data_IF_013236522733
#
_entry.id   IF_013236522733
#
_cell.length_a   1.000
_cell.length_b   1.000
_cell.length_c   1.000
_cell.angle_alpha   90.00
_cell.angle_beta   90.00
_cell.angle_gamma   90.00
#
_symmetry.space_group_name_H-M   'P 1'
#
loop_
_entity.id
_entity.type
_entity.pdbx_description
1 polymer ?
#
# COMPACT_ATOMS: atom_id res chain seq x y z
N UNK A 1 -15.77 -11.86 -17.67
CA UNK A 1 -14.76 -10.16 -17.07
C UNK A 1 -14.20 -10.45 -15.99
N UNK A 2 -13.20 -9.31 -16.59
CA UNK A 2 -11.85 -9.50 -15.13
C UNK A 2 -12.39 -8.91 -14.29
N UNK A 3 -12.07 -9.25 -12.91
CA UNK A 3 -12.35 -8.36 -11.72
C UNK A 3 -12.17 -7.14 -11.25
N UNK A 4 -11.58 -6.32 -11.95
CA UNK A 4 -12.48 -5.07 -11.94
C UNK A 4 -13.52 -4.33 -12.26
N UNK A 5 -13.75 -4.93 -13.53
CA UNK A 5 -15.04 -4.98 -14.22
C UNK A 5 -16.84 -5.14 -13.13
N UNK A 6 -16.23 -6.65 -12.45
CA UNK A 6 -17.38 -7.03 -11.42
C UNK A 6 -17.19 -6.29 -10.36
N UNK A 7 -15.52 -5.65 -10.10
CA UNK A 7 -15.73 -5.02 -8.49
C UNK A 7 -16.77 -2.99 -9.00
N UNK A 8 -16.54 -2.51 -9.96
CA UNK A 8 -17.05 -1.61 -10.74
C UNK A 8 -18.58 -1.67 -11.14
N UNK A 9 -18.95 -2.73 -11.10
CA UNK A 9 -20.20 -3.20 -11.61
C UNK A 9 -20.82 -3.19 -10.06
N UNK A 10 -20.47 -4.22 -9.20
CA UNK A 10 -20.53 -3.77 -7.67
C UNK A 10 -20.98 -2.89 -6.89
N UNK A 11 -20.16 -2.11 -7.09
CA UNK A 11 -19.99 -0.40 -6.61
C UNK A 11 -20.74 0.54 -7.50
N UNK A 12 -21.17 0.36 -8.55
CA UNK A 12 -22.63 1.60 -9.36
C UNK A 12 -23.42 0.58 -9.03
N UNK A 13 -23.97 -0.42 -9.30
CA UNK A 13 -25.24 -1.38 -8.36
C UNK A 13 -25.49 -1.11 -6.97
N UNK A 14 -24.76 -0.95 -6.17
CA UNK A 14 -24.54 -0.69 -5.04
C UNK A 14 -24.65 0.93 -4.34
N UNK A 15 -24.13 2.02 -5.45
CA UNK A 15 -24.69 3.41 -4.91
C UNK A 15 -26.25 3.36 -5.76
N UNK A 16 -26.63 2.61 -7.17
CA UNK A 16 -28.04 2.55 -7.41
C UNK A 16 -29.05 2.21 -6.05
N UNK A 17 -28.64 0.71 -5.56
CA UNK A 17 -29.37 -0.03 -4.49
C UNK A 17 -29.93 1.23 -3.25
N UNK A 18 -28.39 1.43 -3.33
CA UNK A 18 -28.70 2.58 -1.91
C UNK A 18 -29.27 3.84 -1.87
N UNK A 19 -29.05 5.02 -2.88
CA UNK A 19 -30.27 5.93 -3.32
C UNK A 19 -31.23 5.97 -3.64
N UNK A 20 -32.04 4.23 -3.81
CA UNK A 20 -32.81 3.92 -4.37
C UNK A 20 -34.02 3.39 -3.11
N UNK A 21 -33.00 2.71 -2.06
CA UNK A 21 -33.64 2.48 -0.73
C UNK A 21 -33.96 3.94 0.38
N UNK A 22 -32.66 4.67 0.16
CA UNK A 22 -33.08 5.64 0.41
C UNK A 22 -34.03 6.60 0.42
N UNK A 23 -34.00 6.97 -1.03
CA UNK A 23 -35.26 7.70 -1.53
C UNK A 23 -36.97 6.95 -1.35
N UNK A 24 -37.12 5.78 -0.88
CA UNK A 24 -38.07 4.66 -0.67
C UNK A 24 -38.46 4.66 1.13
N UNK A 25 -37.75 5.25 1.60
CA UNK A 25 -37.51 5.33 3.27
C UNK A 25 -37.00 3.89 3.58
N UNK A 26 -37.10 2.93 2.27
CA UNK A 26 -36.55 1.58 3.27
C UNK A 26 -35.48 1.27 3.83
N UNK A 27 -34.83 1.48 4.40
CA UNK A 27 -33.39 1.77 5.13
C UNK A 27 -32.96 0.37 5.89
N UNK A 28 -33.83 -0.49 6.01
CA UNK A 28 -33.65 -2.01 6.86
C UNK A 28 -33.43 -2.88 6.03
N UNK A 29 -33.61 -2.63 4.27
CA UNK A 29 -32.99 -3.47 2.92
C UNK A 29 -31.47 -3.27 3.54
N UNK A 30 -30.85 -2.51 3.00
CA UNK A 30 -29.57 -2.25 3.54
C UNK A 30 -29.34 -2.55 4.48
N UNK A 31 -29.90 -3.18 5.53
CA UNK A 31 -29.04 -4.14 7.24
C UNK A 31 -28.93 -5.28 6.51
N UNK A 32 -29.92 -5.86 5.60
CA UNK A 32 -29.72 -7.12 4.85
C UNK A 32 -28.74 -7.51 4.28
N UNK A 33 -27.81 -6.75 3.50
CA UNK A 33 -26.98 -6.78 2.55
C UNK A 33 -25.64 -6.79 3.13
N UNK A 34 -25.45 -6.01 4.39
CA UNK A 34 -24.36 -5.16 4.99
C UNK A 34 -23.60 -6.61 5.98
N UNK A 35 -24.16 -7.68 5.94
CA UNK A 35 -23.57 -8.84 6.91
C UNK A 35 -22.08 -9.25 5.42
N UNK A 36 -22.65 -9.59 4.43
CA UNK A 36 -22.04 -9.60 3.57
C UNK A 36 -20.59 -8.91 3.39
N UNK A 37 -20.46 -7.67 3.65
CA UNK A 37 -19.45 -6.59 3.69
C UNK A 37 -18.72 -6.75 4.84
N UNK A 38 -19.63 -7.10 6.24
CA UNK A 38 -19.05 -7.77 7.12
C UNK A 38 -17.92 -8.56 6.83
N UNK A 39 -18.63 -9.67 6.98
CA UNK A 39 -17.45 -10.51 6.66
C UNK A 39 -16.55 -10.83 5.31
N UNK A 40 -16.35 -9.60 4.52
CA UNK A 40 -15.40 -9.68 3.37
C UNK A 40 -14.36 -8.39 4.26
N UNK A 41 -14.88 -7.54 5.38
CA UNK A 41 -13.72 -6.72 5.78
C UNK A 41 -13.33 -8.03 6.80
N UNK A 42 -13.64 -9.06 7.40
CA UNK A 42 -13.17 -9.68 8.51
C UNK A 42 -12.17 -10.71 7.88
N UNK A 43 -12.82 -11.18 6.65
CA UNK A 43 -11.67 -11.95 5.90
C UNK A 43 -10.20 -11.55 5.49
N UNK A 44 -10.69 -10.09 5.73
CA UNK A 44 -9.09 -9.28 5.13
C UNK A 44 -8.54 -8.72 6.70
N UNK A 45 -9.17 -8.74 7.60
CA UNK A 45 -9.02 -8.19 9.10
C UNK A 45 -7.90 -9.91 9.02
N UNK A 46 -8.37 -10.53 8.88
CA UNK A 46 -8.20 -12.33 9.53
C UNK A 46 -6.71 -12.57 9.05
N UNK A 47 -6.32 -12.23 7.50
CA UNK A 47 -4.51 -12.32 7.10
C UNK A 47 -3.85 -11.18 7.43
N UNK A 48 -4.47 -9.87 7.94
CA UNK A 48 -3.35 -8.85 8.12
C UNK A 48 -2.28 -9.54 8.66
N UNK A 49 -2.08 -9.86 10.30
CA UNK A 49 -1.21 -10.49 10.68
C UNK A 49 -0.41 -11.01 10.80
N UNK A 50 -0.75 -12.29 10.21
CA UNK A 50 0.16 -13.17 9.17
C UNK A 50 1.24 -12.71 8.39
N UNK A 51 -0.06 -11.81 7.22
CA UNK A 51 0.86 -11.24 5.92
C UNK A 51 2.04 -10.45 6.55
N UNK A 52 1.98 -9.54 7.30
CA UNK A 52 3.10 -8.41 7.87
C UNK A 52 4.48 -9.14 8.45
N UNK A 53 3.90 -10.11 8.97
CA UNK A 53 5.30 -10.56 9.92
C UNK A 53 5.82 -11.86 8.87
N UNK A 54 5.45 -12.44 8.46
CA UNK A 54 5.79 -13.46 6.85
C UNK A 54 6.21 -12.87 6.00
N UNK A 55 5.77 -11.69 5.43
CA UNK A 55 5.90 -10.86 4.62
C UNK A 55 7.20 -10.42 4.87
N UNK A 56 7.94 -9.50 6.13
CA UNK A 56 8.78 -8.99 6.21
C UNK A 56 9.77 -9.89 6.91
N UNK A 57 9.61 -10.91 7.56
CA UNK A 57 10.78 -11.84 7.61
C UNK A 57 11.12 -12.50 6.30
N UNK A 58 10.38 -12.85 5.31
CA UNK A 58 10.58 -12.99 4.40
C UNK A 58 11.70 -12.28 2.73
N UNK A 59 11.01 -11.04 3.54
CA UNK A 59 11.95 -9.43 2.76
C UNK A 59 13.50 -9.51 3.56
N UNK A 60 13.70 -9.55 4.71
CA UNK A 60 15.22 -9.08 5.38
C UNK A 60 16.01 -10.51 4.83
N UNK A 61 15.25 -11.76 5.03
CA UNK A 61 15.90 -12.89 4.77
C UNK A 61 16.12 -13.46 3.46
N UNK A 62 15.96 -12.28 1.94
CA UNK A 62 15.78 -12.67 0.71
C UNK A 62 17.43 -12.17 0.50
N UNK A 63 17.78 -11.08 1.73
CA UNK A 63 19.50 -10.36 1.18
C UNK A 63 20.59 -11.35 1.25
N UNK A 64 20.71 -11.98 0.44
CA UNK A 64 21.77 -12.81 0.06
C UNK A 64 22.97 -12.80 1.02
N UNK A 65 24.12 -13.43 1.42
CA UNK A 65 25.42 -13.14 2.06
C UNK A 65 26.51 -12.88 1.13
N UNK A 66 26.33 -12.61 -0.02
CA UNK A 66 27.53 -11.50 -0.57
C UNK A 66 27.31 -10.40 -0.43
N UNK A 67 28.56 -10.17 -0.35
CA UNK A 67 28.89 -8.86 0.08
C UNK A 67 28.71 -7.66 -1.38
N UNK A 68 28.64 -8.07 -2.27
CA UNK A 68 28.43 -7.53 -3.27
C UNK A 68 26.44 -7.01 -3.24
N UNK A 69 25.96 -8.13 -3.12
CA UNK A 69 24.31 -7.93 -3.12
C UNK A 69 23.61 -7.55 -2.03
N UNK A 70 24.45 -7.94 -0.93
CA UNK A 70 24.06 -6.84 0.26
C UNK A 70 24.30 -5.40 0.41
N UNK A 71 25.58 -5.22 -0.51
CA UNK A 71 25.60 -3.61 -0.53
C UNK A 71 24.28 -3.29 -1.56
N UNK A 72 24.23 -3.85 -2.97
CA UNK A 72 23.00 -3.54 -3.52
C UNK A 72 22.05 -3.18 -2.73
N UNK A 73 21.62 -4.22 -1.91
CA UNK A 73 20.29 -4.50 -1.60
C UNK A 73 20.21 -3.75 -0.08
N UNK A 74 21.01 -3.18 0.39
CA UNK A 74 20.82 -2.19 1.10
C UNK A 74 20.58 -0.28 1.24
N UNK A 75 21.55 -0.05 -0.49
CA UNK A 75 21.08 0.77 -1.19
C UNK A 75 19.91 1.08 -1.74
N UNK A 76 19.06 0.35 -2.31
CA UNK A 76 18.00 -0.04 -2.69
C UNK A 76 16.77 -0.05 -1.37
N UNK A 77 16.96 -0.74 -0.46
CA UNK A 77 16.27 -0.49 1.01
C UNK A 77 16.07 0.99 1.32
N UNK A 78 17.25 1.27 1.54
CA UNK A 78 17.14 2.86 1.86
C UNK A 78 16.61 3.89 0.79
N UNK A 79 16.84 3.73 -0.75
CA UNK A 79 16.32 4.66 -1.50
C UNK A 79 14.87 4.26 -1.16
N UNK A 80 14.35 2.93 -0.95
CA UNK A 80 12.50 2.52 -0.96
C UNK A 80 12.06 3.41 0.18
N UNK A 81 12.60 3.32 1.07
CA UNK A 81 12.01 3.94 2.44
C UNK A 81 12.35 5.45 2.11
N UNK A 82 13.26 6.20 1.26
CA UNK A 82 12.76 7.58 1.21
C UNK A 82 12.23 8.35 0.17
N UNK A 83 11.97 7.00 -0.28
CA UNK A 83 10.63 7.55 -1.53
C UNK A 83 9.45 7.24 -1.15
N UNK A 84 9.36 6.61 -0.56
CA UNK A 84 7.81 6.08 0.40
C UNK A 84 7.36 7.43 0.99
N UNK A 85 8.27 7.28 1.93
CA UNK A 85 8.37 8.25 2.90
C UNK A 85 7.78 9.84 2.33
N UNK A 86 8.87 9.96 1.17
CA UNK A 86 8.68 11.51 0.32
C UNK A 86 6.80 11.65 -0.23
N UNK A 87 6.74 10.47 -0.89
CA UNK A 87 5.24 9.41 -1.44
C UNK A 87 4.21 9.84 -0.27
N UNK A 88 4.17 9.62 1.27
CA UNK A 88 3.31 10.12 1.97
C UNK A 88 3.42 11.55 2.24
N UNK A 89 4.55 12.11 2.74
CA UNK A 89 4.57 13.92 2.69
C UNK A 89 3.72 14.48 1.65
N UNK A 90 3.96 13.76 0.45
CA UNK A 90 3.03 14.35 -0.76
C UNK A 90 1.48 14.25 -0.46
N UNK A 91 1.01 12.94 -0.24
CA UNK A 91 -0.49 12.63 0.07
C UNK A 91 -0.94 13.48 0.84
N UNK A 92 0.09 13.85 2.64
CA UNK A 92 -0.49 14.28 3.19
C UNK A 92 -0.15 16.34 3.37
N UNK A 93 0.78 16.42 2.26
CA UNK A 93 0.49 17.99 1.93
C UNK A 93 -0.67 18.14 0.97
N UNK A 94 -0.97 17.68 0.06
CA UNK A 94 -2.10 17.53 -0.64
C UNK A 94 -3.82 17.87 -0.23
N UNK A 95 -3.41 16.48 0.74
CA UNK A 95 -4.93 16.14 1.34
C UNK A 95 -4.96 17.34 2.46
N UNK A 96 -3.93 17.65 2.99
CA UNK A 96 -4.21 19.28 4.01
C UNK A 96 -4.47 20.93 3.30
N UNK A 97 -3.88 20.68 1.48
CA UNK A 97 -4.37 21.73 0.76
C UNK A 97 -5.68 21.75 0.08
N UNK A 98 -6.21 20.25 0.05
CA UNK A 98 -7.20 20.22 -1.52
C UNK A 98 -8.87 19.86 -0.25
N UNK A 99 -8.67 19.32 1.43
CA UNK A 99 -9.48 19.25 2.03
C UNK A 99 -10.36 18.04 1.62
N UNK A 100 -10.56 16.73 1.73
CA UNK A 100 -10.88 16.16 0.81
C UNK A 100 -12.43 15.96 1.51
N UNK A 101 -11.82 15.61 2.87
CA UNK A 101 -13.05 15.20 3.85
C UNK A 101 -13.88 16.19 4.78
N UNK A 102 -13.81 17.85 3.89
CA UNK A 102 -14.48 18.64 4.77
C UNK A 102 -15.46 18.53 3.56
N UNK A 103 -16.86 18.83 4.43
CA UNK A 103 -18.62 18.81 3.98
C UNK A 103 -19.19 17.71 3.96
N UNK A 104 -18.55 16.57 4.79
CA UNK A 104 -19.06 15.13 5.03
C UNK A 104 -19.24 15.30 6.89
N UNK A 105 -20.31 14.98 7.41
CA UNK A 105 -19.94 14.50 8.82
C UNK A 105 -20.24 12.64 8.96
N UNK A 106 -19.59 11.72 9.27
CA UNK A 106 -19.57 11.04 9.52
C UNK A 106 -19.78 10.69 10.89
N UNK A 107 -20.62 9.97 11.40
CA UNK A 107 -21.29 10.02 13.03
C UNK A 107 -20.78 8.68 13.07
N UNK A 108 -19.83 8.42 14.15
CA UNK A 108 -18.90 7.27 14.50
C UNK A 108 -19.15 7.53 16.09
N UNK A 109 -19.81 8.43 16.75
CA UNK A 109 -19.64 8.17 17.75
C UNK A 109 -19.22 7.98 19.44
N UNK A 110 -19.86 6.13 19.40
CA UNK A 110 -19.75 5.43 19.96
C UNK A 110 -18.19 4.56 20.39
N UNK A 111 -17.47 4.96 18.93
CA UNK A 111 -15.89 4.86 18.86
C UNK A 111 -14.68 5.68 19.12
N UNK A 112 -15.40 6.96 19.25
CA UNK A 112 -14.32 8.29 18.88
C UNK A 112 -14.08 8.24 20.79
N UNK A 113 -15.24 7.80 21.70
CA UNK A 113 -14.68 8.46 22.88
C UNK A 113 -13.89 7.54 23.50
N UNK A 114 -13.78 6.41 23.12
CA UNK A 114 -12.71 5.07 23.43
C UNK A 114 -11.59 5.82 23.03
N UNK A 115 -10.95 6.82 21.73
CA UNK A 115 -9.79 6.92 21.37
C UNK A 115 -9.09 7.88 22.07
N UNK A 116 -10.13 9.03 22.57
CA UNK A 116 -9.56 10.10 23.65
C UNK A 116 -9.00 10.24 24.41
N UNK A 117 -8.98 9.10 25.22
CA UNK A 117 -8.35 8.78 26.55
C UNK A 117 -6.90 8.59 25.98
N UNK A 118 -6.00 8.44 25.32
CA UNK A 118 -4.51 7.96 25.07
C UNK A 118 -4.02 9.63 24.93
N UNK A 119 -3.51 9.77 26.04
CA UNK A 119 -2.17 10.64 25.82
C UNK A 119 -1.09 9.83 24.87
N UNK A 120 -0.50 10.72 24.21
CA UNK A 120 0.48 10.23 23.87
C UNK A 120 1.61 10.70 24.22
N UNK A 121 2.80 9.87 24.67
CA UNK A 121 4.04 9.66 24.99
C UNK A 121 4.71 8.89 24.31
N UNK A 122 5.84 10.34 23.55
CA UNK A 122 7.00 9.35 22.57
C UNK A 122 7.49 8.78 23.35
N UNK A 123 8.08 8.64 24.28
CA UNK A 123 9.07 7.90 25.60
C UNK A 123 8.55 6.67 25.31
N UNK A 124 7.39 6.66 25.82
CA UNK A 124 6.39 5.83 26.02
C UNK A 124 6.08 4.27 24.90
N UNK A 125 5.71 5.31 23.62
CA UNK A 125 5.51 4.65 22.27
C UNK A 125 7.04 4.33 21.95
N UNK A 126 8.01 4.84 22.27
CA UNK A 126 9.89 3.87 21.78
C UNK A 126 9.85 2.85 22.58
N UNK A 127 9.67 2.99 23.73
CA UNK A 127 9.73 1.57 24.92
C UNK A 127 8.53 0.33 24.39
N UNK A 128 7.60 0.94 24.15
CA UNK A 128 6.69 0.18 23.74
C UNK A 128 6.81 -0.70 22.23
N UNK A 129 7.46 0.05 21.00
CA UNK A 129 8.02 -0.85 19.77
C UNK A 129 8.29 -2.51 20.23
N UNK A 130 9.01 -2.16 21.47
CA UNK A 130 9.47 -3.93 22.19
C UNK A 130 8.34 -4.02 22.29
N UNK A 131 7.71 -5.41 22.04
CA UNK A 131 6.83 -6.18 22.40
C UNK A 131 6.99 -6.80 23.71
N UNK A 132 6.80 -6.90 24.44
CA UNK A 132 6.53 -7.81 26.33
C UNK A 132 6.16 -9.11 25.83
N UNK A 133 5.09 -9.14 24.94
CA UNK A 133 4.19 -10.87 24.56
C UNK A 133 4.17 -10.80 23.39
N UNK A 134 4.60 -11.19 22.28
CA UNK A 134 4.04 -11.65 21.03
C UNK A 134 3.07 -11.93 20.66
N UNK A 135 2.56 -12.81 21.32
CA UNK A 135 1.39 -13.47 21.40
C UNK A 135 -0.05 -12.63 21.43
N UNK A 136 0.25 -11.79 22.14
CA UNK A 136 -0.98 -10.83 22.64
C UNK A 136 -0.62 -9.78 21.63
N UNK A 137 0.06 -9.33 21.29
CA UNK A 137 0.61 -8.21 20.41
C UNK A 137 -0.18 -8.57 19.03
N UNK A 138 0.06 -9.84 18.40
CA UNK A 138 -0.34 -10.08 17.34
C UNK A 138 -2.23 -10.57 17.64
N UNK A 139 -3.05 -10.62 18.86
CA UNK A 139 -4.26 -10.71 19.43
C UNK A 139 -4.89 -9.64 19.24
N UNK A 140 -4.16 -8.54 19.58
CA UNK A 140 -4.39 -6.84 19.72
C UNK A 140 -3.99 -6.49 18.59
N UNK A 141 -3.53 -7.10 17.66
CA UNK A 141 -3.38 -6.47 16.14
C UNK A 141 -2.32 -4.98 16.70
N UNK A 142 -1.26 -4.82 17.43
CA UNK A 142 -0.12 -4.01 17.54
C UNK A 142 0.74 -4.10 16.30
N UNK A 143 0.74 -3.89 15.57
CA UNK A 143 1.39 -3.59 14.20
C UNK A 143 2.79 -3.44 14.34
N UNK A 144 3.31 -2.08 15.02
CA UNK A 144 4.40 -1.25 15.46
C UNK A 144 5.34 -2.28 15.97
N UNK A 145 4.68 -3.39 16.59
CA UNK A 145 5.89 -4.32 17.59
C UNK A 145 5.92 -5.67 16.78
N UNK A 146 4.84 -6.11 15.91
CA UNK A 146 4.76 -7.11 15.43
C UNK A 146 5.61 -7.08 14.20
N UNK A 147 5.94 -6.01 13.52
CA UNK A 147 6.90 -4.62 12.49
C UNK A 147 8.66 -5.09 13.24
N UNK A 148 8.29 -4.82 14.61
CA UNK A 148 9.88 -4.70 15.06
C UNK A 148 10.32 -6.07 15.35
N UNK A 149 9.27 -7.29 15.84
CA UNK A 149 9.45 -8.48 16.23
C UNK A 149 9.90 -9.16 15.01
N UNK A 150 9.39 -8.82 13.74
CA UNK A 150 9.81 -9.41 12.46
C UNK A 150 10.76 -9.49 11.80
N UNK A 151 11.18 -8.00 12.12
CA UNK A 151 12.67 -7.21 11.51
C UNK A 151 13.95 -7.72 12.51
N UNK A 152 13.68 -8.30 13.86
CA UNK A 152 15.04 -8.64 14.53
C UNK A 152 14.83 -10.02 14.24
N UNK A 153 13.43 -10.88 14.30
CA UNK A 153 13.55 -12.63 13.52
C UNK A 153 14.32 -12.72 12.19
N UNK A 154 14.50 -11.77 11.29
CA UNK A 154 14.80 -11.99 9.75
C UNK A 154 16.56 -11.60 10.30
N UNK A 155 16.58 -10.69 10.93
CA UNK A 155 18.01 -10.37 10.82
C UNK A 155 18.63 -11.44 11.60
N UNK A 156 18.16 -12.19 12.85
CA UNK A 156 18.54 -13.14 13.24
C UNK A 156 18.28 -14.09 12.44
N UNK A 157 17.79 -14.59 11.84
CA UNK A 157 17.37 -16.06 11.14
C UNK A 157 18.70 -15.93 9.93
N UNK A 158 18.82 -14.49 9.86
CA UNK A 158 20.14 -14.21 8.65
C UNK A 158 21.47 -14.96 9.22
N UNK A 159 21.41 -14.33 10.47
CA UNK A 159 22.97 -14.03 11.34
C UNK A 159 23.22 -15.66 11.65
N UNK A 160 22.11 -16.36 12.47
CA UNK A 160 22.10 -17.92 12.41
C UNK A 160 22.93 -18.73 11.60
N UNK A 161 23.21 -18.31 10.19
CA UNK A 161 23.91 -18.61 9.36
C UNK A 161 24.05 -20.16 9.20
N UNK A 162 23.27 -21.29 9.36
CA UNK A 162 23.12 -22.55 9.76
C UNK A 162 21.61 -23.41 9.04
N UNK A 163 22.15 -24.62 9.31
CA UNK A 163 21.07 -25.35 8.04
C UNK A 163 19.58 -25.46 8.76
N UNK A 164 19.47 -25.17 10.35
CA UNK A 164 18.17 -25.25 10.76
C UNK A 164 17.54 -23.59 10.05
N UNK A 165 18.53 -22.37 10.65
CA UNK A 165 17.74 -21.25 10.34
C UNK A 165 17.40 -21.06 8.99
N UNK A 166 17.80 -21.96 7.64
CA UNK A 166 17.81 -21.92 6.38
C UNK A 166 16.06 -22.93 5.98
N UNK A 167 16.10 -23.71 6.76
CA UNK A 167 14.74 -24.25 7.11
C UNK A 167 13.74 -23.26 7.30
N UNK A 168 13.78 -22.42 8.47
CA UNK A 168 12.69 -21.50 8.76
C UNK A 168 12.84 -20.53 8.44
N UNK A 169 13.70 -19.97 7.71
CA UNK A 169 13.47 -19.39 5.94
C UNK A 169 12.67 -19.53 5.40
N UNK A 170 12.73 -21.08 4.28
CA UNK A 170 12.08 -21.41 3.49
C UNK A 170 10.41 -21.69 4.18
N UNK A 171 10.35 -22.03 5.42
CA UNK A 171 9.07 -22.31 6.01
C UNK A 171 8.57 -20.79 5.60
N UNK A 172 9.12 -19.87 6.30
CA UNK A 172 8.47 -18.06 6.38
C UNK A 172 8.58 -17.56 4.96
N UNK A 173 8.56 -18.17 4.19
CA UNK A 173 8.45 -17.68 2.66
C UNK A 173 7.34 -18.58 1.83
N UNK A 174 7.08 -19.72 2.34
CA UNK A 174 6.34 -20.76 2.37
C UNK A 174 5.07 -20.06 2.59
N UNK A 175 5.09 -19.66 3.87
CA UNK A 175 3.82 -18.97 4.44
C UNK A 175 3.20 -17.87 3.79
N UNK A 176 4.06 -16.96 3.60
CA UNK A 176 4.35 -15.52 3.19
C UNK A 176 3.16 -15.76 1.47
N UNK A 177 3.82 -16.93 1.01
CA UNK A 177 3.00 -17.31 -0.60
C UNK A 177 1.56 -17.77 -0.23
N UNK A 178 1.22 -18.72 0.89
CA UNK A 178 0.40 -19.40 1.17
C UNK A 178 -0.86 -18.15 1.53
N UNK A 179 -0.10 -17.42 2.07
CA UNK A 179 -0.80 -15.53 2.94
C UNK A 179 -1.51 -15.12 1.47
N UNK A 180 -0.61 -14.97 0.47
CA UNK A 180 -0.98 -14.24 -0.41
C UNK A 180 -2.20 -14.71 -1.60
N UNK A 181 -1.85 -16.29 -1.24
CA UNK A 181 -2.95 -17.08 -2.15
C UNK A 181 -4.25 -16.97 -1.71
N UNK A 182 -4.31 -17.02 -0.03
CA UNK A 182 -5.83 -16.41 0.59
C UNK A 182 -6.09 -15.66 0.11
N UNK A 183 -5.25 -13.87 -0.06
CA UNK A 183 -5.86 -12.98 -0.65
C UNK A 183 -6.46 -12.62 -1.69
N UNK A 184 -5.66 -13.66 -3.24
CA UNK A 184 -6.35 -13.90 -4.20
C UNK A 184 -7.42 -14.48 -4.19
N UNK A 185 -7.58 -15.20 -3.27
CA UNK A 185 -9.11 -15.72 -2.99
C UNK A 185 -9.94 -15.51 -2.45
N UNK A 186 -9.57 -14.41 -1.36
CA UNK A 186 -10.66 -13.00 -0.86
C UNK A 186 -11.10 -12.16 -1.96
N UNK A 187 -10.37 -12.00 -2.48
CA UNK A 187 -10.59 -10.60 -3.54
C UNK A 187 -11.66 -11.19 -4.87
N UNK A 188 -11.76 -12.44 -4.85
CA UNK A 188 -12.84 -12.99 -5.79
C UNK A 188 -13.97 -12.50 -5.10
N UNK A 189 -14.08 -12.58 -3.96
CA UNK A 189 -15.63 -11.81 -3.18
C UNK A 189 -15.74 -10.39 -3.38
N UNK A 190 -14.84 -9.15 -3.35
CA UNK A 190 -14.80 -8.19 -3.53
C UNK A 190 -15.73 -7.46 -4.32
N UNK A 191 -16.10 -7.99 -5.57
CA UNK A 191 -17.62 -7.42 -5.74
C UNK A 191 -18.68 -7.33 -5.43
N UNK A 192 -19.09 -8.38 -4.21
CA UNK A 192 -19.98 -8.55 -3.19
C UNK A 192 -19.87 -7.66 -1.97
N UNK A 193 -18.84 -7.61 -1.62
CA UNK A 193 -18.09 -6.65 -0.58
C UNK A 193 -18.54 -5.38 -0.84
N UNK A 194 -17.64 -4.72 -1.91
CA UNK A 194 -17.98 -3.74 -2.69
C UNK A 194 -19.66 -3.31 -2.89
N UNK A 195 -20.18 -3.80 -3.13
CA UNK A 195 -21.85 -4.37 -3.56
C UNK A 195 -22.57 -3.58 -1.91
N UNK A 196 -21.93 -4.67 -1.62
CA UNK A 196 -22.64 -4.34 0.07
C UNK A 196 -22.48 -3.23 1.14
N UNK A 197 -20.89 -2.66 1.18
CA UNK A 197 -20.71 -1.83 2.03
C UNK A 197 -20.89 -0.39 1.36
N UNK A 198 -21.03 -0.22 0.32
CA UNK A 198 -21.20 0.84 -0.62
C UNK A 198 -22.84 1.55 -0.91
N UNK A 199 -23.86 0.07 -0.54
CA UNK A 199 -25.24 0.16 -0.68
C UNK A 199 -25.30 0.67 0.77
N UNK A 200 -24.77 0.23 1.96
CA UNK A 200 -24.82 0.58 3.79
C UNK A 200 -24.12 2.22 3.36
N UNK A 201 -23.00 2.21 3.00
CA UNK A 201 -22.72 3.86 3.21
C UNK A 201 -23.93 4.58 2.43
N UNK A 202 -24.20 4.56 1.50
CA UNK A 202 -25.03 5.56 0.64
C UNK A 202 -26.51 5.70 1.06
N UNK A 203 -26.70 4.20 1.89
CA UNK A 203 -28.33 3.92 2.04
C UNK A 203 -28.44 4.88 3.43
N UNK A 204 -27.51 4.71 3.98
CA UNK A 204 -27.43 5.44 5.74
C UNK A 204 -27.08 7.05 5.06
N UNK A 205 -25.81 7.23 4.76
CA UNK A 205 -25.12 8.74 5.55
C UNK A 205 -25.67 9.40 3.39
N UNK A 206 -25.99 8.67 2.33
CA UNK A 206 -26.72 9.75 1.83
C UNK A 206 -25.07 9.80 0.31
N UNK A 207 -26.16 10.56 -0.81
CA UNK A 207 -25.00 10.96 -1.94
C UNK A 207 -23.69 12.10 -1.41
N UNK A 208 -23.77 12.57 -0.65
CA UNK A 208 -23.05 13.59 -0.65
C UNK A 208 -21.70 12.88 0.15
N UNK A 209 -21.41 11.79 0.62
CA UNK A 209 -20.33 10.84 0.57
C UNK A 209 -19.54 10.95 -0.02
N UNK A 210 -20.44 10.56 -1.55
CA UNK A 210 -20.28 10.20 -2.88
C UNK A 210 -19.12 11.32 -3.57
N UNK A 211 -19.13 12.58 -3.26
CA UNK A 211 -18.95 13.76 -3.49
C UNK A 211 -17.78 13.87 -3.14
N UNK A 212 -17.67 13.59 -1.53
CA UNK A 212 -16.46 13.53 -1.09
C UNK A 212 -15.61 12.71 -1.58
N UNK A 213 -15.99 11.04 -1.43
CA UNK A 213 -15.28 10.48 -2.42
C UNK A 213 -14.79 10.59 -3.61
N UNK A 214 -15.74 11.14 -4.67
CA UNK A 214 -15.11 11.75 -5.65
C UNK A 214 -13.88 12.65 -5.65
N UNK A 215 -14.12 13.55 -4.73
CA UNK A 215 -12.88 14.99 -4.58
C UNK A 215 -11.87 14.38 -3.83
N UNK A 216 -12.08 13.04 -2.99
CA UNK A 216 -10.20 12.37 -2.93
C UNK A 216 -10.02 11.51 -3.67
N UNK A 217 -10.55 10.76 -4.82
CA UNK A 217 -10.24 10.22 -5.92
C UNK A 217 -9.40 11.31 -6.68
N UNK A 218 -10.06 12.40 -6.74
CA UNK A 218 -8.97 13.29 -7.64
C UNK A 218 -8.22 13.68 -6.75
N UNK A 219 -8.12 14.47 -5.77
CA UNK A 219 -6.61 14.44 -4.81
C UNK A 219 -5.84 13.32 -4.98
N UNK A 220 -6.23 12.05 -4.74
CA UNK A 220 -4.49 11.00 -4.89
C UNK A 220 -4.34 11.03 -6.37
N UNK A 221 -5.40 11.26 -7.34
CA UNK A 221 -4.71 10.92 -8.90
C UNK A 221 -3.60 12.55 -8.54
N UNK A 222 -4.07 13.12 -8.51
CA UNK A 222 -3.49 14.47 -8.18
C UNK A 222 -1.94 14.21 -7.61
N UNK A 223 -1.81 13.54 -6.46
CA UNK A 223 -0.55 13.13 -5.64
C UNK A 223 0.00 12.34 -6.13
N UNK A 224 -0.61 11.42 -7.02
CA UNK A 224 0.14 10.24 -7.19
C UNK A 224 1.05 10.70 -8.98
N UNK A 225 0.30 11.66 -9.47
CA UNK A 225 1.02 12.25 -10.36
C UNK A 225 2.16 13.47 -10.19
N UNK A 226 1.92 14.10 -9.06
CA UNK A 226 3.30 14.39 -8.51
C UNK A 226 4.33 13.55 -8.44
N UNK A 227 3.97 12.89 -7.53
CA UNK A 227 4.95 11.42 -7.24
C UNK A 227 5.61 10.71 -8.91
N UNK A 228 4.74 10.66 -9.51
CA UNK A 228 5.18 10.33 -11.01
C UNK A 228 6.15 11.26 -11.63
N UNK A 229 6.18 12.72 -11.45
CA UNK A 229 7.16 13.73 -12.08
C UNK A 229 8.66 13.59 -10.91
N UNK A 230 8.14 13.32 -9.51
CA UNK A 230 9.21 13.38 -8.61
C UNK A 230 10.34 12.03 -9.12
N UNK A 231 9.72 11.08 -9.76
CA UNK A 231 10.68 9.93 -10.21
C UNK A 231 11.61 10.70 -11.12
N UNK A 232 10.92 11.15 -12.28
CA UNK A 232 11.33 11.91 -13.25
C UNK A 232 12.88 12.66 -12.92
N UNK A 233 12.14 14.04 -11.73
CA UNK A 233 13.36 14.89 -11.03
C UNK A 233 14.28 14.10 -10.53
N UNK A 234 14.16 12.76 -10.04
CA UNK A 234 15.10 11.89 -9.43
C UNK A 234 16.43 11.61 -10.03
N UNK A 235 15.72 11.05 -11.26
CA UNK A 235 16.25 10.56 -12.23
C UNK A 235 17.29 11.57 -12.86
N UNK A 236 16.82 12.88 -13.30
CA UNK A 236 17.57 14.21 -13.73
C UNK A 236 19.08 14.77 -12.64
N UNK A 237 18.45 15.16 -11.32
CA UNK A 237 19.30 15.56 -9.87
C UNK A 237 19.92 14.68 -9.72
N UNK A 238 19.98 13.10 -9.30
CA UNK A 238 20.89 12.27 -8.85
C UNK A 238 21.28 11.41 -9.52
N UNK A 239 20.52 11.07 -10.51
CA UNK A 239 20.80 10.08 -11.72
C UNK A 239 21.57 10.68 -12.81
N UNK A 240 21.73 12.27 -13.37
CA UNK A 240 22.28 12.97 -13.90
C UNK A 240 21.99 12.69 -15.43
N UNK A 241 20.76 11.70 -15.78
CA UNK A 241 20.49 11.11 -17.04
C UNK A 241 19.01 12.11 -17.12
N UNK A 242 18.70 12.47 -18.90
CA UNK A 242 17.42 13.23 -19.47
C UNK A 242 16.33 11.80 -18.47
N UNK A 243 15.04 12.63 -18.10
CA UNK A 243 14.03 11.46 -17.84
C UNK A 243 12.96 10.78 -18.79
N UNK A 244 13.19 11.61 -20.04
CA UNK A 244 12.45 11.26 -21.04
C UNK A 244 12.17 9.81 -21.69
N UNK A 245 13.63 9.44 -22.15
CA UNK A 245 13.38 7.89 -22.23
C UNK A 245 13.16 6.77 -21.08
N UNK A 246 12.99 7.26 -20.22
CA UNK A 246 12.67 6.05 -18.86
C UNK A 246 10.76 6.42 -18.88
N UNK A 247 10.04 7.73 -19.25
CA UNK A 247 8.93 7.55 -19.26
C UNK A 247 8.44 6.95 -20.37
N UNK A 248 8.76 7.36 -21.66
CA UNK A 248 8.54 6.33 -22.89
C UNK A 248 8.65 5.38 -22.67
N UNK A 249 9.67 4.48 -22.61
CA UNK A 249 10.12 3.32 -21.99
C UNK A 249 9.22 2.32 -20.83
N UNK A 250 8.54 3.36 -20.17
CA UNK A 250 7.72 2.42 -18.85
C UNK A 250 6.63 2.55 -18.97
N UNK A 251 6.04 2.43 -20.36
CA UNK A 251 4.51 2.48 -20.82
C UNK A 251 3.99 1.03 -20.39
N UNK A 252 4.21 -0.08 -21.27
CA UNK A 252 4.33 -1.15 -21.10
C UNK A 252 4.14 -1.72 -20.08
N UNK A 253 5.42 -1.49 -19.14
CA UNK A 253 4.75 -2.32 -17.75
C UNK A 253 4.03 -1.82 -17.20
N UNK A 254 4.03 -0.33 -17.16
CA UNK A 254 2.84 0.71 -16.01
C UNK A 254 1.62 0.06 -16.77
N UNK A 255 0.98 0.03 -17.97
CA UNK A 255 0.17 -0.26 -18.87
C UNK A 255 -0.74 -1.73 -17.92
N UNK A 256 0.38 -3.08 -17.89
CA UNK A 256 0.29 -4.11 -17.31
C UNK A 256 -0.12 -3.50 -16.03
N UNK A 257 0.69 -3.21 -15.29
CA UNK A 257 0.76 -2.79 -13.93
C UNK A 257 -0.80 -2.27 -13.32
N UNK A 258 -1.04 -1.24 -14.21
CA UNK A 258 -2.39 -0.53 -14.10
C UNK A 258 -3.63 -1.97 -14.35
N UNK A 259 -3.75 -2.55 -14.88
CA UNK A 259 -4.60 -3.35 -15.78
C UNK A 259 -4.82 -5.01 -14.71
N UNK A 260 -3.52 -5.12 -14.21
CA UNK A 260 -3.76 -6.29 -13.41
C UNK A 260 -3.64 -5.81 -11.90
N UNK A 261 -3.08 -4.43 -11.36
CA UNK A 261 -3.41 -3.80 -10.02
C UNK A 261 -2.48 -4.99 -9.32
N UNK A 262 -0.95 -5.54 -10.25
CA UNK A 262 0.06 -6.13 -9.23
C UNK A 262 0.92 -6.02 -9.95
N UNK A 263 2.00 -5.20 -9.10
CA UNK A 263 3.65 -5.30 -9.14
C UNK A 263 4.14 -6.77 -9.27
N UNK A 264 3.41 -7.83 -9.01
CA UNK A 264 4.41 -9.62 -9.04
C UNK A 264 3.70 -9.51 -10.38
N UNK A 265 2.71 -9.59 -10.56
CA UNK A 265 1.78 -9.91 -12.32
C UNK A 265 2.83 -9.26 -13.17
N UNK A 266 3.42 -8.27 -13.22
CA UNK A 266 3.72 -7.60 -14.10
C UNK A 266 5.96 -7.34 -14.07
N UNK A 267 5.75 -8.62 -12.87
CA UNK A 267 7.75 -8.38 -13.01
C UNK A 267 8.57 -8.73 -14.23
N UNK A 268 7.74 -10.01 -14.38
CA UNK A 268 8.93 -10.51 -15.71
C UNK A 268 8.86 -9.61 -16.89
N UNK A 269 7.81 -9.00 -17.19
CA UNK A 269 7.88 -8.17 -18.48
C UNK A 269 8.28 -6.85 -18.01
N UNK A 270 8.52 -5.83 -17.08
CA UNK A 270 9.12 -5.20 -15.77
C UNK A 270 10.72 -5.28 -16.12
N UNK A 271 11.23 -6.67 -15.98
CA UNK A 271 12.47 -6.92 -15.71
C UNK A 271 13.02 -7.07 -17.33
N UNK A 272 11.98 -7.58 -18.15
CA UNK A 272 12.67 -7.64 -19.69
C UNK A 272 12.93 -6.37 -20.27
N UNK A 273 12.18 -5.06 -19.86
CA UNK A 273 12.14 -4.27 -20.37
C UNK A 273 13.25 -3.14 -19.84
N UNK A 274 13.73 -3.51 -18.74
CA UNK A 274 14.15 -2.95 -17.65
C UNK A 274 15.84 -3.06 -18.40
N UNK A 275 15.95 -4.57 -19.08
CA UNK A 275 17.88 -4.88 -19.38
C UNK A 275 17.77 -4.60 -21.11
N UNK A 276 16.66 -4.80 -21.77
CA UNK A 276 16.73 -4.69 -23.17
C UNK A 276 16.83 -2.91 -23.50
N UNK A 277 15.86 -2.24 -22.97
CA UNK A 277 15.29 -0.92 -23.74
C UNK A 277 16.18 -0.13 -22.22
N UNK A 278 15.90 -0.21 -21.00
CA UNK A 278 16.74 0.85 -19.86
C UNK A 278 18.03 0.36 -19.61
N UNK A 279 18.71 -0.93 -20.20
CA UNK A 279 20.04 -0.83 -20.44
C UNK A 279 20.81 -0.87 -18.70
N UNK A 280 19.51 -1.49 -18.17
CA UNK A 280 19.50 -1.76 -16.26
C UNK A 280 19.86 -3.35 -16.27
N UNK A 281 21.35 -3.84 -15.60
CA UNK A 281 22.02 -5.00 -15.66
C UNK A 281 21.06 -6.16 -14.80
N UNK A 282 21.27 -7.10 -15.20
CA UNK A 282 20.81 -8.41 -14.82
C UNK A 282 20.97 -8.51 -13.28
N UNK A 283 22.15 -8.02 -12.61
CA UNK A 283 22.22 -8.72 -11.51
C UNK A 283 21.03 -7.36 -10.59
N UNK A 284 21.10 -6.10 -10.85
CA UNK A 284 19.71 -4.86 -10.03
C UNK A 284 19.15 -5.62 -10.76
N UNK A 285 18.23 -5.76 -11.51
CA UNK A 285 17.11 -6.66 -12.78
C UNK A 285 16.38 -7.85 -12.00
N UNK A 286 17.36 -8.46 -11.61
CA UNK A 286 16.95 -9.92 -10.67
C UNK A 286 16.86 -10.26 -9.32
N UNK A 287 17.55 -8.78 -8.65
CA UNK A 287 17.63 -8.79 -6.96
C UNK A 287 16.88 -7.03 -6.40
N UNK A 288 17.20 -6.47 -7.07
CA UNK A 288 16.22 -4.78 -6.38
C UNK A 288 14.80 -4.72 -6.88
N UNK A 289 14.23 -5.44 -8.14
CA UNK A 289 13.11 -5.11 -8.85
C UNK A 289 12.30 -6.49 -7.78
N UNK A 290 12.96 -7.48 -7.52
CA UNK A 290 12.15 -8.11 -6.80
C UNK A 290 12.01 -7.96 -5.43
N UNK A 291 12.79 -7.18 -4.90
CA UNK A 291 12.87 -6.39 -3.68
C UNK A 291 11.99 -5.73 -3.49
N UNK A 292 11.96 -4.76 -4.12
CA UNK A 292 11.09 -3.64 -4.35
C UNK A 292 9.46 -3.94 -4.52
N UNK A 293 9.13 -5.27 -5.29
CA UNK A 293 7.81 -5.57 -5.15
C UNK A 293 6.85 -6.04 -3.71
N UNK A 294 8.06 -6.08 -2.71
CA UNK A 294 7.73 -6.62 -1.47
C UNK A 294 7.80 -5.25 -0.48
N UNK A 295 8.80 -4.00 -0.82
CA UNK A 295 8.95 -3.69 0.07
C UNK A 295 8.39 -2.15 -0.18
N UNK A 296 8.40 -1.71 -1.49
CA UNK A 296 8.31 0.05 -2.30
C UNK A 296 6.61 -0.17 -2.59
N UNK A 297 6.26 0.65 -1.59
CA UNK A 297 4.72 1.21 -2.49
C UNK A 297 4.22 2.78 -1.85
N UNK A 298 4.82 3.56 -3.01
CA UNK A 298 4.77 4.95 -2.94
C UNK A 298 3.88 4.93 -2.92
N UNK A 299 2.69 4.45 -4.17
CA UNK A 299 1.16 5.09 -4.52
C UNK A 299 0.22 4.68 -3.04
N UNK A 300 0.94 3.61 -2.50
CA UNK A 300 -0.19 2.88 -1.26
C UNK A 300 0.31 4.13 -0.17
N UNK A 301 1.21 4.59 0.39
CA UNK A 301 1.97 5.37 1.30
C UNK A 301 0.83 6.75 0.98
N UNK A 302 0.77 7.34 -0.28
CA UNK A 302 0.16 8.44 -0.52
C UNK A 302 -1.34 7.97 -0.12
N UNK A 303 -1.87 6.87 -0.72
CA UNK A 303 -2.95 7.00 -0.32
C UNK A 303 -3.44 6.38 1.10
N UNK A 304 -3.06 6.07 1.91
CA UNK A 304 -3.18 5.78 3.08
C UNK A 304 -2.93 6.91 4.19
N UNK A 305 -1.84 7.86 3.61
CA UNK A 305 -2.15 8.58 4.30
C UNK A 305 -3.00 9.65 4.17
N UNK A 306 -3.35 9.70 2.89
CA UNK A 306 -4.78 10.79 2.73
C UNK A 306 -6.33 10.07 3.02
N UNK A 307 -6.11 8.63 2.93
CA UNK A 307 -6.98 8.57 3.57
C UNK A 307 -7.60 8.59 5.23
N UNK A 308 -6.12 8.46 5.76
CA UNK A 308 -6.46 8.94 7.27
C UNK A 308 -6.77 10.71 7.60
N UNK A 309 -5.98 11.59 6.75
CA UNK A 309 -6.55 12.53 6.91
C UNK A 309 -7.97 13.01 6.26
N UNK A 310 -8.58 12.46 5.43
CA UNK A 310 -10.11 12.21 5.22
C UNK A 310 -10.93 11.90 5.82
N UNK A 311 -10.55 10.91 6.73
CA UNK A 311 -11.29 10.24 7.56
C UNK A 311 -11.76 11.47 9.01
N UNK A 312 -10.26 11.91 9.84
CA UNK A 312 -10.14 13.00 10.34
C UNK A 312 -11.17 14.19 10.15
N UNK A 313 -10.88 14.45 8.83
CA UNK A 313 -11.61 15.98 8.24
C UNK A 313 -13.41 15.57 8.56
N UNK A 314 -13.99 14.12 7.76
CA UNK A 314 -14.94 13.34 7.85
C UNK A 314 -15.56 13.36 9.02
N UNK A 315 -14.90 13.07 10.17
CA UNK A 315 -15.57 12.82 11.40
C UNK A 315 -15.42 13.77 12.45
N UNK A 316 -14.70 14.21 12.16
CA UNK A 316 -14.04 16.15 12.85
C UNK A 316 -12.78 15.71 13.93
N UNK A 317 -12.36 14.60 13.72
CA UNK A 317 -11.16 13.88 14.39
C UNK A 317 -9.71 15.16 14.12
N UNK A 318 -9.42 15.62 15.11
CA UNK A 318 -8.38 16.64 15.35
C UNK A 318 -7.01 16.21 15.18
N UNK A 319 -6.35 15.81 14.09
CA UNK A 319 -4.91 15.40 13.98
C UNK A 319 -3.49 16.25 14.27
N UNK A 320 -3.56 15.90 15.85
CA UNK A 320 -2.38 16.47 15.97
C UNK A 320 -1.25 16.11 15.58
N UNK A 321 0.35 16.96 15.75
CA UNK A 321 1.26 17.03 15.01
C UNK A 321 1.53 15.41 14.57
N UNK A 322 1.71 15.08 15.60
CA UNK A 322 2.47 13.71 16.30
C UNK A 322 1.94 12.59 15.67
N UNK A 323 0.18 12.61 15.27
CA UNK A 323 -0.80 11.64 14.33
C UNK A 323 0.26 11.65 13.00
N UNK A 324 0.52 12.88 12.34
CA UNK A 324 1.02 12.80 11.23
C UNK A 324 2.18 12.18 11.42
N UNK A 325 3.07 11.99 12.23
CA UNK A 325 4.39 11.68 12.40
C UNK A 325 4.16 10.47 12.62
N UNK A 326 3.28 9.51 13.45
CA UNK A 326 3.20 8.22 13.52
C UNK A 326 2.23 7.53 12.12
N UNK A 327 1.45 8.11 11.26
CA UNK A 327 1.05 7.37 10.18
C UNK A 327 2.03 7.69 9.33
N UNK A 328 3.11 8.32 9.35
CA UNK A 328 4.35 8.32 8.60
C UNK A 328 5.03 7.61 8.51
N UNK A 329 5.32 6.67 9.99
CA UNK A 329 6.28 5.83 10.29
C UNK A 329 5.51 4.32 10.04
N UNK A 330 4.46 4.76 10.42
CA UNK A 330 3.38 3.56 10.20
C UNK A 330 3.03 3.00 8.71
N UNK A 331 2.58 3.98 8.15
CA UNK A 331 2.68 3.50 6.67
C UNK A 331 3.79 3.39 5.68
N UNK A 332 4.92 3.99 6.62
CA UNK A 332 6.51 3.58 5.86
C UNK A 332 6.92 2.46 5.91
N UNK A 333 6.85 2.15 7.49
CA UNK A 333 7.25 0.11 7.60
C UNK A 333 6.59 -0.47 7.48
N UNK A 334 4.98 0.06 7.24
CA UNK A 334 3.52 -0.76 6.94
C UNK A 334 3.90 -1.22 5.48
N UNK A 335 4.10 -0.46 4.49
CA UNK A 335 4.76 -1.24 3.39
C UNK A 335 5.57 -1.91 3.21
N UNK A 336 6.51 -2.73 3.81
CA UNK A 336 7.51 -3.42 3.72
C UNK A 336 6.35 -4.57 4.19
N UNK A 337 6.16 -5.29 3.21
CA UNK A 337 5.59 -6.74 3.77
C UNK A 337 3.97 -6.61 2.96
N UNK A 338 3.45 -5.58 2.25
CA UNK A 338 2.23 -5.77 1.37
C UNK A 338 3.03 -6.27 0.27
N UNK A 339 2.97 -7.78 -0.16
CA UNK A 339 3.41 -7.75 -1.52
C UNK A 339 2.35 -7.12 -2.40
N UNK A 340 2.95 -6.73 -3.61
CA UNK A 340 2.29 -5.68 -4.75
C UNK A 340 0.94 -6.51 -5.46
N UNK A 341 -0.04 -7.18 -4.49
CA UNK A 341 -0.92 -7.69 -4.87
C UNK A 341 -2.24 -7.06 -4.65
N UNK A 342 -3.45 -7.13 -5.47
CA UNK A 342 -4.53 -6.33 -5.22
C UNK A 342 -5.39 -6.61 -3.98
N UNK A 343 -5.65 -5.08 -3.54
CA UNK A 343 -6.39 -4.91 -2.37
C UNK A 343 -5.43 -4.96 -0.83
N UNK A 344 -4.38 -4.90 -0.81
CA UNK A 344 -3.26 -4.26 -0.09
C UNK A 344 -3.87 -3.21 0.83
N UNK A 345 -4.43 -2.64 0.29
CA UNK A 345 -4.53 -1.01 1.36
C UNK A 345 -5.94 -1.34 2.19
N UNK A 346 -6.55 -2.14 1.88
CA UNK A 346 -7.90 -2.74 2.68
C UNK A 346 -7.17 -3.40 4.01
N UNK A 347 -5.60 -4.06 3.96
CA UNK A 347 -5.37 -4.37 4.89
C UNK A 347 -4.68 -3.36 5.76
N UNK A 348 -3.85 -2.51 4.96
CA UNK A 348 -3.20 -1.72 5.46
C UNK A 348 -3.81 -0.08 6.03
N UNK A 349 -4.92 0.14 5.54
CA UNK A 349 -6.00 1.16 5.95
C UNK A 349 -6.02 0.92 7.56
N UNK A 350 -7.01 0.02 8.12
CA UNK A 350 -7.45 -0.05 9.27
C UNK A 350 -6.28 0.05 10.45
N UNK A 351 -4.92 -0.40 10.23
CA UNK A 351 -3.96 -0.56 10.77
C UNK A 351 -3.86 0.87 11.22
N UNK A 352 -3.10 1.69 10.25
CA UNK A 352 -2.78 3.41 10.30
C UNK A 352 -4.08 4.07 11.02
N UNK A 353 -5.31 3.95 10.67
CA UNK A 353 -6.38 4.35 11.61
C UNK A 353 -6.54 3.76 12.82
N UNK A 354 -6.03 2.86 13.33
CA UNK A 354 -6.03 2.33 14.98
C UNK A 354 -4.79 3.15 15.30
N UNK A 355 -3.80 3.33 14.35
CA UNK A 355 -2.52 3.54 15.05
C UNK A 355 -2.60 4.93 15.81
N UNK A 356 -3.46 5.84 15.37
CA UNK A 356 -3.79 7.45 15.52
C UNK A 356 -5.00 7.46 16.54
N UNK A 357 -5.85 6.19 16.85
CA UNK A 357 -7.15 6.18 17.23
C UNK A 357 -8.08 6.36 16.33
N UNK A 358 -8.06 6.46 15.45
CA UNK A 358 -9.49 6.39 14.54
C UNK A 358 -9.97 5.32 14.48
N UNK A 359 -11.40 5.30 14.53
CA UNK A 359 -12.41 4.20 14.06
C UNK A 359 -12.34 3.41 12.57
N UNK A 360 -12.15 2.12 12.77
CA UNK A 360 -11.50 1.68 11.56
C UNK A 360 -13.37 1.28 10.43
N UNK A 361 -14.42 1.64 10.87
CA UNK A 361 -15.53 1.70 10.05
C UNK A 361 -15.34 2.39 8.90
N UNK A 362 -14.90 3.49 8.78
CA UNK A 362 -14.23 4.40 7.70
C UNK A 362 -13.57 3.26 6.53
N UNK A 363 -12.79 2.26 6.41
CA UNK A 363 -12.75 1.68 5.78
C UNK A 363 -13.49 0.99 4.94
N UNK A 364 -14.94 0.39 5.42
CA UNK A 364 -15.79 0.25 4.49
C UNK A 364 -16.29 1.23 3.50
N UNK A 365 -16.25 2.46 3.61
CA UNK A 365 -16.44 3.51 2.66
C UNK A 365 -15.43 3.80 1.46
N UNK A 366 -14.17 3.36 1.90
CA UNK A 366 -13.02 3.84 0.88
C UNK A 366 -12.74 2.23 0.15
N UNK A 367 -13.36 1.19 0.36
CA UNK A 367 -13.43 -0.41 -0.14
C UNK A 367 -14.27 0.02 -1.63
N UNK A 368 -15.40 0.75 -1.57
CA UNK A 368 -16.11 0.80 -3.05
C UNK A 368 -15.12 1.23 -4.04
N UNK A 369 -14.48 2.37 -3.62
CA UNK A 369 -13.75 3.41 -4.84
C UNK A 369 -11.83 2.76 -4.64
N UNK A 370 -11.35 1.56 -3.71
CA UNK A 370 -10.54 1.40 -3.50
C UNK A 370 -9.75 0.75 -4.65
N UNK A 371 -10.79 0.38 -5.42
CA UNK A 371 -10.15 -1.15 -6.71
C UNK A 371 -10.01 0.35 -7.89
N UNK A 372 -10.29 1.21 -8.26
CA UNK A 372 -9.60 2.37 -9.26
C UNK A 372 -8.29 2.70 -8.68
N UNK A 373 -8.64 3.30 -7.74
CA UNK A 373 -7.67 3.88 -7.18
C UNK A 373 -6.22 2.86 -6.80
N UNK A 374 -6.14 0.72 -6.75
CA UNK A 374 -5.28 0.13 -6.65
C UNK A 374 -4.32 -0.04 -7.90
N UNK A 375 -5.56 0.47 -8.89
CA UNK A 375 -4.74 0.37 -10.37
C UNK A 375 -3.38 1.68 -10.39
N UNK A 376 -4.25 2.47 -10.32
CA UNK A 376 -2.78 3.83 -10.29
C UNK A 376 -1.85 3.65 -8.90
N UNK A 377 -2.18 3.34 -8.00
CA UNK A 377 -1.07 2.69 -7.05
C UNK A 377 -0.02 2.06 -7.43
N UNK A 378 -0.46 1.02 -7.84
CA UNK A 378 0.44 0.21 -8.58
C UNK A 378 1.48 0.43 -9.85
N UNK A 379 0.77 1.34 -10.51
CA UNK A 379 1.56 1.75 -12.14
C UNK A 379 2.73 2.81 -11.08
N UNK A 380 1.98 3.82 -9.85
CA UNK A 380 3.04 4.47 -9.26
C UNK A 380 4.37 3.46 -8.45
N UNK A 381 3.88 2.78 -8.07
CA UNK A 381 4.78 1.49 -7.20
C UNK A 381 5.57 0.90 -8.39
N UNK A 382 5.52 0.10 -9.20
CA UNK A 382 6.38 -0.40 -10.23
C UNK A 382 7.04 0.77 -11.06
N UNK A 383 6.75 1.94 -11.08
CA UNK A 383 7.57 3.13 -11.91
C UNK A 383 8.69 3.49 -10.49
N UNK A 384 8.41 3.45 -9.41
CA UNK A 384 9.06 3.55 -8.35
C UNK A 384 10.59 2.45 -8.19
N UNK A 385 10.25 1.42 -8.17
CA UNK A 385 10.69 -0.02 -8.72
C UNK A 385 11.83 0.10 -9.65
N UNK A 386 11.46 0.45 -10.58
CA UNK A 386 12.29 0.99 -11.72
C UNK A 386 13.06 1.81 -11.39
N UNK A 387 12.18 3.39 -11.01
CA UNK A 387 13.24 4.63 -10.72
C UNK A 387 14.46 4.03 -9.68
N UNK A 388 14.42 3.61 -8.84
CA UNK A 388 14.91 2.86 -7.73
C UNK A 388 15.99 1.89 -8.06
N UNK A 389 15.57 1.02 -9.02
CA UNK A 389 16.59 -0.33 -9.35
C UNK A 389 17.14 0.59 -10.47
N UNK A 390 17.05 1.38 -11.09
CA UNK A 390 18.11 2.76 -12.18
C UNK A 390 18.45 2.91 -11.32
N UNK A 391 18.49 3.45 -10.61
CA UNK A 391 19.36 4.58 -9.98
C UNK A 391 20.45 4.39 -8.64
N UNK A 392 20.28 2.93 -8.47
CA UNK A 392 21.01 1.86 -7.86
C UNK A 392 22.03 1.27 -8.84
N UNK A 393 21.60 1.04 -9.92
CA UNK A 393 22.20 0.23 -10.81
C UNK A 393 23.42 1.31 -11.84
N UNK A 394 22.70 2.05 -11.73
CA UNK A 394 23.75 3.73 -11.67
C UNK A 394 24.91 4.49 -11.12
N UNK A 395 24.37 3.88 -9.76
CA UNK A 395 24.96 4.32 -8.72
C UNK A 395 26.66 3.35 -8.63
N UNK A 396 26.45 2.09 -8.92
CA UNK A 396 27.19 0.77 -9.23
C UNK A 396 27.91 0.87 -10.37
N UNK A 397 27.60 1.88 -10.96
CA UNK A 397 28.69 1.76 -12.72
C UNK A 397 28.23 0.43 -13.41
N UNK A 398 27.15 -0.12 -13.53
CA UNK A 398 26.76 -1.45 -14.09
C UNK A 398 25.71 -1.20 -15.02
N UNK A 399 25.21 -0.01 -15.27
CA UNK A 399 24.00 0.57 -16.03
C UNK A 399 24.86 0.79 -17.32
N UNK A 400 24.40 0.25 -18.48
CA UNK A 400 24.65 0.76 -19.80
C UNK A 400 23.97 1.75 -20.33
N UNK A 401 24.53 2.99 -20.33
CA UNK A 401 23.99 4.07 -20.29
C UNK A 401 23.05 4.36 -22.31
N UNK A 402 24.22 3.70 -22.86
CA UNK A 402 23.84 3.87 -24.49
C UNK A 402 22.35 3.40 -25.00
N UNK A 403 21.86 2.02 -24.18
CA UNK A 403 20.76 1.24 -24.47
C UNK A 403 19.47 2.33 -23.76
N UNK A 404 19.94 3.04 -22.67
CA UNK A 404 19.18 4.12 -22.20
C UNK A 404 18.50 4.84 -23.05
N UNK A 405 19.16 5.72 -23.66
CA UNK A 405 19.14 6.52 -24.74
C UNK A 405 18.94 6.40 -26.62
N UNK A 406 19.25 4.77 -26.46
CA UNK A 406 18.91 4.61 -28.03
C UNK A 406 17.15 3.67 -27.86
N UNK A 407 16.50 5.10 -28.84
CA UNK A 407 15.10 4.94 -29.00
C UNK A 407 14.26 3.69 -30.12
N UNK A 408 15.77 3.55 -30.64
CA UNK A 408 15.74 2.27 -31.55
C UNK A 408 14.73 0.85 -31.40
N UNK A 409 14.72 0.92 -29.63
CA UNK A 409 14.84 -0.68 -29.45
C UNK A 409 13.52 -0.42 -28.43
N UNK A 410 12.30 0.46 -29.17
CA UNK A 410 11.24 0.39 -28.71
C UNK A 410 10.23 -0.39 -29.67
N UNK A 411 10.76 -0.79 -30.48
CA UNK A 411 9.58 -1.73 -31.85
C UNK A 411 9.38 -3.13 -31.42
#
# INVERSE_FOLDING_TARGET
>A
MKLWQKVSIGLIAGVIFGVTVKKLGLLSYVGYVKPAGDIFINLIKMIVMPLIFFSIVSGITSISDSRTLGRIGLKATIAYMTTTTFAIIIGLAVSLILKPGVGVTLNFEESMEAAAAKKFDFIQMIVNIVPSNIFQTLAEGDVLQIVFFAIFTGITLNKMNNEIGRKIIGACQTMNLLVLKMIEMIMQLSPYGAFALTSWVVGTQGLDVINSLFKLVMCVIIAMTLQYFIFGLMIYFIGRMSPIPFYKKSFEYQALAFSTSSSKAALATTMNICREQLGISKTSTSFVLPLGTSINMDGMAIYLGMCAVFFAQATGFDLQIHDYFIIIITATLGSIGVAGIPGGSMVMLPMILSSVGMPIEGVALIAGIDRILDMLRTTINITGDVTVTMLVDKSENMMNVDVYYNMDNMN
#
